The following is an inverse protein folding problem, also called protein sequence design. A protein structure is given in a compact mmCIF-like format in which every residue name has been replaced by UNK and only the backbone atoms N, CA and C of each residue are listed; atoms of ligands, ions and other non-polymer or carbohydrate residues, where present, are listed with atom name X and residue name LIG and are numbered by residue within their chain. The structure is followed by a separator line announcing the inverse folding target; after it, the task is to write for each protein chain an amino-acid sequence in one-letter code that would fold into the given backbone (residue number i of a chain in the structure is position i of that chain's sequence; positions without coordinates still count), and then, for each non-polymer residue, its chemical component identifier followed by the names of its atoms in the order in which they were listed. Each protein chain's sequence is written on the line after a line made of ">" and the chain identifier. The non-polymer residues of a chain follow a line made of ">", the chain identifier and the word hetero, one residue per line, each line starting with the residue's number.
data_IF_688882787769
#
_entry.id   IF_688882787769
#
_cell.length_a   1.000
_cell.length_b   1.000
_cell.length_c   1.000
_cell.angle_alpha   90.00
_cell.angle_beta   90.00
_cell.angle_gamma   90.00
#
_symmetry.space_group_name_H-M   'P 1'
#
loop_
_entity.id
_entity.type
_entity.pdbx_description
1 polymer ?
#
# COMPACT_ATOMS: atom_id res chain seq x y z
N UNK A 1 -2.67 -4.00 19.81
CA UNK A 1 -2.30 -3.31 18.92
C UNK A 1 -3.05 -2.36 17.75
N UNK A 2 -3.34 -0.83 18.09
CA UNK A 2 -3.85 -0.66 17.31
C UNK A 2 -2.78 -0.19 15.56
N UNK A 3 -2.79 -0.84 14.42
CA UNK A 3 -1.87 -0.80 13.46
C UNK A 3 -2.86 0.70 13.35
N UNK A 4 -1.91 2.01 13.65
CA UNK A 4 -2.05 3.10 12.95
C UNK A 4 -2.58 3.11 11.45
N UNK A 5 -3.63 2.98 10.89
CA UNK A 5 -3.94 2.92 9.62
C UNK A 5 -3.86 4.36 8.91
N UNK A 6 -2.54 4.36 8.07
CA UNK A 6 -2.13 5.90 7.67
C UNK A 6 -2.85 6.04 6.50
N UNK A 7 -3.71 6.40 6.10
CA UNK A 7 -4.12 7.02 5.10
C UNK A 7 -3.66 7.71 3.66
N UNK A 8 -3.70 7.17 2.88
CA UNK A 8 -2.82 7.17 1.57
C UNK A 8 -3.35 7.68 0.58
N UNK A 9 -3.89 9.15 0.28
CA UNK A 9 -4.62 9.27 -0.93
C UNK A 9 -3.91 9.77 -1.91
N UNK A 10 -3.93 8.50 -3.03
CA UNK A 10 -3.46 8.59 -4.36
C UNK A 10 -4.44 9.14 -5.35
N UNK A 11 -4.25 10.25 -6.64
CA UNK A 11 -4.69 10.27 -7.70
C UNK A 11 -4.55 9.41 -8.82
N UNK A 12 -5.02 8.72 -8.95
CA UNK A 12 -5.30 7.94 -10.19
C UNK A 12 -5.99 7.93 -11.81
N UNK A 13 -5.54 7.95 -12.98
CA UNK A 13 -6.40 8.20 -14.00
C UNK A 13 -7.40 7.35 -13.80
N UNK A 14 -8.68 7.29 -14.22
CA UNK A 14 -10.11 6.48 -14.17
C UNK A 14 -10.14 5.30 -15.11
N UNK A 15 -9.16 5.38 -16.09
CA UNK A 15 -9.37 3.79 -16.43
C UNK A 15 -8.22 2.96 -15.72
N UNK A 16 -7.07 3.37 -15.06
CA UNK A 16 -6.45 2.80 -14.08
C UNK A 16 -6.90 2.51 -13.18
N UNK A 17 -8.16 3.14 -12.69
CA UNK A 17 -8.78 2.90 -11.15
C UNK A 17 -9.71 1.54 -11.85
N UNK A 18 -10.65 1.67 -12.96
CA UNK A 18 -11.94 0.71 -12.98
C UNK A 18 -10.67 -0.89 -13.69
N UNK A 19 -9.37 -0.88 -14.39
CA UNK A 19 -8.58 -1.73 -14.43
C UNK A 19 -8.22 -2.27 -13.19
N UNK A 20 -7.60 -2.29 -12.42
CA UNK A 20 -7.29 -2.35 -10.59
C UNK A 20 -8.37 -2.39 -10.01
N UNK A 21 -9.79 -2.04 -10.20
CA UNK A 21 -10.86 -3.02 -9.49
C UNK A 21 -11.42 -4.08 -9.63
N UNK A 22 -11.02 -4.33 -11.84
CA UNK A 22 -11.61 -5.20 -12.34
C UNK A 22 -10.94 -6.32 -11.61
N UNK A 23 -8.99 -6.36 -11.54
CA UNK A 23 -8.43 -7.12 -11.20
C UNK A 23 -8.77 -7.80 -9.90
N UNK A 24 -9.14 -6.88 -8.90
CA UNK A 24 -9.27 -6.81 -7.50
C UNK A 24 -10.26 -7.97 -7.58
N UNK A 25 -11.16 -7.46 -7.92
CA UNK A 25 -12.55 -8.00 -8.16
C UNK A 25 -12.28 -9.97 -8.63
N UNK A 26 -11.32 -9.84 -9.78
CA UNK A 26 -11.17 -11.38 -10.10
C UNK A 26 -10.61 -11.96 -9.44
N UNK A 27 -9.65 -11.35 -8.45
CA UNK A 27 -8.55 -12.00 -7.42
C UNK A 27 -9.54 -12.16 -6.49
N UNK A 28 -10.88 -12.10 -6.18
CA UNK A 28 -11.34 -11.94 -4.43
C UNK A 28 -10.80 -11.30 -3.28
N UNK A 29 -9.97 -10.06 -4.07
CA UNK A 29 -9.32 -9.44 -3.32
C UNK A 29 -9.52 -7.70 -2.80
N UNK A 30 -9.58 -7.14 -1.72
CA UNK A 30 -9.89 -5.89 -1.84
C UNK A 30 -8.77 -4.82 -1.96
N UNK A 31 -8.95 -4.25 -3.14
CA UNK A 31 -8.12 -3.46 -3.41
C UNK A 31 -6.84 -2.54 -2.65
N UNK A 32 -7.18 -2.29 -1.29
CA UNK A 32 -6.60 -1.80 -0.13
C UNK A 32 -5.94 -2.67 0.40
N UNK A 33 -6.23 -4.36 0.29
CA UNK A 33 -4.81 -5.31 0.63
C UNK A 33 -4.26 -5.38 -0.64
N UNK A 34 -4.16 -5.87 -1.93
CA UNK A 34 -3.56 -5.64 -3.18
C UNK A 34 -2.35 -4.34 -3.23
N UNK A 35 -2.91 -3.49 -2.74
CA UNK A 35 -2.17 -2.58 -2.61
C UNK A 35 -0.96 -2.80 -1.69
N UNK A 36 -1.70 -3.31 -0.24
CA UNK A 36 -0.48 -3.28 0.75
C UNK A 36 0.44 -4.49 0.10
N UNK A 37 0.10 -5.33 -0.39
CA UNK A 37 0.93 -6.74 -0.56
C UNK A 37 1.75 -5.81 -1.48
N UNK A 38 1.42 -5.28 -2.87
CA UNK A 38 2.45 -4.67 -3.66
C UNK A 38 3.51 -3.90 -3.36
N UNK A 39 3.13 -2.77 -1.92
CA UNK A 39 3.66 -1.88 -1.21
C UNK A 39 4.78 -2.40 -0.49
N UNK A 40 4.76 -3.91 0.09
CA UNK A 40 5.87 -4.75 0.68
C UNK A 40 6.58 -5.16 -0.01
N UNK A 41 6.17 -5.92 -1.10
CA UNK A 41 7.25 -5.89 -2.40
C UNK A 41 7.98 -5.13 -2.68
N UNK A 42 7.65 -3.97 -3.47
CA UNK A 42 7.83 -2.83 -3.93
C UNK A 42 9.25 -2.37 -3.13
N UNK A 43 9.04 -2.15 -1.43
CA UNK A 43 9.93 -1.72 -0.39
C UNK A 43 10.75 -2.92 -0.42
N UNK A 44 10.53 -4.13 -0.36
CA UNK A 44 11.60 -5.34 -0.22
C UNK A 44 12.78 -4.86 -1.56
N UNK A 45 12.53 -4.98 -2.64
CA UNK A 45 12.93 -4.59 -3.64
C UNK A 45 14.15 -3.68 -3.93
N UNK A 46 13.13 -2.67 -3.71
CA UNK A 46 13.61 -1.31 -3.47
C UNK A 46 14.03 -0.36 -2.24
N UNK A 47 14.65 -0.95 -1.37
CA UNK A 47 15.34 -0.30 -0.35
C UNK A 47 15.59 1.55 -0.30
N UNK A 48 14.85 2.39 -0.31
CA UNK A 48 15.06 3.66 0.25
C UNK A 48 15.81 4.18 1.01
N UNK A 49 17.19 4.01 0.63
CA UNK A 49 18.07 4.73 1.49
C UNK A 49 17.52 5.39 2.88
N UNK A 50 17.92 4.36 3.75
CA UNK A 50 16.94 4.71 4.88
C UNK A 50 17.54 6.00 5.67
N UNK A 51 16.29 6.76 5.76
CA UNK A 51 16.39 7.80 6.28
C UNK A 51 15.25 7.59 7.60
N UNK A 52 16.03 7.71 8.57
CA UNK A 52 15.79 6.96 9.31
C UNK A 52 14.41 7.89 10.50
N UNK A 53 13.11 7.54 10.16
CA UNK A 53 12.03 8.02 10.71
C UNK A 53 11.61 7.04 11.97
N UNK A 54 11.96 6.29 12.81
CA UNK A 54 11.35 6.71 14.15
C UNK A 54 10.14 5.81 13.75
N UNK A 55 10.25 4.30 14.02
CA UNK A 55 9.89 3.42 15.02
C UNK A 55 10.14 3.86 16.25
N UNK A 56 10.04 4.48 16.80
CA UNK A 56 10.63 5.15 18.39
C UNK A 56 9.16 5.76 18.54
N UNK A 57 9.09 4.83 20.04
CA UNK A 57 7.93 5.34 20.44
C UNK A 57 6.97 4.22 20.87
N UNK A 58 7.01 2.98 21.05
CA UNK A 58 7.23 2.89 22.49
C UNK A 58 6.82 3.45 23.67
N UNK A 59 5.65 3.25 24.17
CA UNK A 59 5.00 2.97 25.45
C UNK A 59 3.58 2.82 25.64
#
# INVERSE_FOLDING_TARGET
>A
MIMKDAGFRIRVQKELREQFVAACKAQDKPAAQVLREFMRDYVEGHPTRPQLDEQKGKK
#
